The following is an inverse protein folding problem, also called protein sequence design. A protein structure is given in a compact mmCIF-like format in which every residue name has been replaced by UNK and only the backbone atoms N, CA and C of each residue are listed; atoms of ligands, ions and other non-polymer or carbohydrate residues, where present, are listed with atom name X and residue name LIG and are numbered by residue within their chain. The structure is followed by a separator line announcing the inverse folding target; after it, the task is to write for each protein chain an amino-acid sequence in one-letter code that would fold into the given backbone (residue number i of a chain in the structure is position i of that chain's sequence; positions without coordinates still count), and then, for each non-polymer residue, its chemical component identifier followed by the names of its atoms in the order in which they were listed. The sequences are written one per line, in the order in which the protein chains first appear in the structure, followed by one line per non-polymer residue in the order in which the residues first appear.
data_IF_782884672285
#
_entry.id   IF_782884672285
#
_cell.length_a   1.000
_cell.length_b   1.000
_cell.length_c   1.000
_cell.angle_alpha   90.00
_cell.angle_beta   90.00
_cell.angle_gamma   90.00
#
_symmetry.space_group_name_H-M   'P 1'
#
loop_
_entity.id
_entity.type
_entity.pdbx_description
1 polymer ?
#
# COMPACT_ATOMS: atom_id res chain seq x y z
N UNK A 1 21.74 19.48 -10.38
CA UNK A 1 22.25 18.49 -10.29
C UNK A 1 20.97 17.46 -10.12
N UNK A 2 21.26 16.48 -11.05
CA UNK A 2 19.76 15.64 -11.51
C UNK A 2 19.24 14.96 -10.16
N UNK A 3 18.05 15.67 -8.96
CA UNK A 3 17.89 14.63 -8.05
C UNK A 3 17.07 12.93 -8.76
N UNK A 4 18.36 12.13 -8.09
CA UNK A 4 17.80 10.67 -8.64
C UNK A 4 16.89 10.33 -7.98
N UNK A 5 15.49 10.52 -9.08
CA UNK A 5 13.92 9.88 -8.11
C UNK A 5 14.34 8.49 -7.55
N UNK A 6 14.95 7.81 -7.94
CA UNK A 6 14.68 6.29 -7.52
C UNK A 6 16.84 6.45 -7.19
N UNK A 7 16.52 6.25 -5.61
CA UNK A 7 18.18 5.64 -4.99
C UNK A 7 17.73 4.24 -4.55
N UNK A 8 18.84 3.94 -4.74
CA UNK A 8 18.87 2.02 -4.39
C UNK A 8 18.27 1.81 -3.15
N UNK A 9 18.45 2.60 -2.25
CA UNK A 9 18.00 2.65 -0.58
C UNK A 9 16.50 2.80 -0.83
N UNK A 10 15.79 3.96 -2.00
CA UNK A 10 14.79 4.14 -2.01
C UNK A 10 13.39 2.82 -1.83
N UNK A 11 14.33 1.95 -3.23
CA UNK A 11 13.74 1.10 -3.82
C UNK A 11 13.24 -0.39 -2.56
N UNK A 12 14.53 -0.49 -1.92
CA UNK A 12 15.21 -0.97 -0.85
C UNK A 12 13.76 -0.96 0.06
N UNK A 13 13.53 -0.19 0.52
CA UNK A 13 12.69 0.44 1.49
C UNK A 13 10.99 0.13 0.90
N UNK A 14 10.95 0.29 -0.26
CA UNK A 14 9.88 -0.01 -0.75
C UNK A 14 9.31 -1.09 -0.92
N UNK A 15 10.08 -2.33 -1.04
CA UNK A 15 10.24 -3.69 -1.18
C UNK A 15 10.06 -4.28 0.05
N UNK A 16 10.55 -3.73 0.88
CA UNK A 16 10.43 -3.94 2.28
C UNK A 16 9.35 -3.90 2.76
N UNK A 17 8.42 -2.93 2.84
CA UNK A 17 6.96 -2.04 2.82
C UNK A 17 6.01 -3.15 1.97
N UNK A 18 6.24 -3.79 0.59
CA UNK A 18 5.39 -4.45 -0.25
C UNK A 18 5.90 -5.96 0.72
N UNK A 19 6.88 -6.35 0.56
CA UNK A 19 6.69 -7.56 1.34
C UNK A 19 5.62 -7.51 2.64
N UNK A 20 6.02 -6.59 3.68
CA UNK A 20 5.46 -6.18 4.45
C UNK A 20 3.44 -6.37 4.29
N UNK A 21 3.56 -5.75 3.69
CA UNK A 21 1.75 -5.43 2.83
C UNK A 21 1.28 -6.62 3.03
N UNK A 22 2.11 -7.54 1.96
CA UNK A 22 1.37 -9.02 1.52
C UNK A 22 1.02 -10.04 2.92
N UNK A 23 2.73 -10.34 4.12
CA UNK A 23 2.54 -10.59 4.63
C UNK A 23 1.23 -10.56 5.80
N UNK A 24 1.39 -8.98 6.30
CA UNK A 24 -0.22 -8.54 7.20
C UNK A 24 -1.11 -8.92 6.38
N UNK A 25 -1.77 -8.56 5.17
CA UNK A 25 -2.78 -9.15 4.27
C UNK A 25 -3.34 -10.43 4.17
N UNK A 26 -1.99 -11.40 4.42
CA UNK A 26 -1.99 -13.02 4.79
C UNK A 26 -2.20 -13.58 5.79
N UNK A 27 -1.44 -13.24 6.79
CA UNK A 27 -1.43 -13.95 8.24
C UNK A 27 -2.16 -13.04 9.48
N UNK A 28 -2.23 -12.00 8.87
CA UNK A 28 -2.64 -10.75 10.33
C UNK A 28 -4.43 -10.38 10.34
N UNK A 29 -4.68 -10.85 8.74
CA UNK A 29 -5.30 -10.11 8.50
C UNK A 29 -7.09 -11.56 9.30
N UNK A 30 -8.31 -11.13 10.01
CA UNK A 30 -9.12 -11.77 10.55
C UNK A 30 -9.99 -11.92 9.39
N UNK A 31 -10.54 -13.07 9.31
CA UNK A 31 -11.20 -13.49 8.09
C UNK A 31 -12.59 -14.62 8.67
N UNK A 32 -13.82 -13.90 8.42
CA UNK A 32 -14.59 -15.19 8.38
C UNK A 32 -15.33 -15.20 7.33
N UNK A 33 -16.00 -15.54 7.64
CA UNK A 33 -17.15 -16.19 6.47
C UNK A 33 -18.09 -15.00 5.75
N UNK A 34 -18.12 -14.28 6.12
CA UNK A 34 -18.89 -13.16 5.89
C UNK A 34 -18.15 -11.47 5.80
N UNK A 35 -17.47 -11.18 6.49
CA UNK A 35 -16.46 -9.84 6.71
C UNK A 35 -14.79 -10.21 6.66
N UNK A 36 -13.86 -9.51 6.58
CA UNK A 36 -12.68 -9.64 6.50
C UNK A 36 -11.98 -7.81 6.89
N UNK A 37 -11.29 -8.09 8.11
CA UNK A 37 -10.73 -6.80 8.60
C UNK A 37 -9.41 -6.98 8.15
N UNK A 38 -8.78 -6.54 7.51
CA UNK A 38 -7.24 -6.34 6.62
C UNK A 38 -6.89 -4.91 7.41
N UNK A 39 -5.18 -5.54 7.96
CA UNK A 39 -4.48 -4.73 8.05
C UNK A 39 -2.95 -3.74 7.47
N UNK A 40 -3.73 -4.11 5.95
CA UNK A 40 -2.75 -3.80 5.03
C UNK A 40 -2.46 -2.54 5.26
N UNK A 41 -3.82 -1.52 5.47
CA UNK A 41 -3.47 -0.09 5.63
C UNK A 41 -2.37 0.72 6.33
N UNK A 42 -1.84 -0.21 7.24
CA UNK A 42 0.03 0.09 7.46
C UNK A 42 0.66 0.37 7.05
N UNK A 43 1.36 -1.13 6.28
CA UNK A 43 2.40 -0.29 5.67
C UNK A 43 2.06 0.27 4.03
N UNK A 44 0.57 -0.15 3.68
CA UNK A 44 -0.06 1.35 2.49
C UNK A 44 0.18 2.86 2.85
N UNK A 45 -0.54 3.29 4.07
CA UNK A 45 -0.30 4.28 4.52
C UNK A 45 1.03 4.87 4.44
N UNK A 46 1.86 3.88 5.02
CA UNK A 46 3.49 4.37 5.71
C UNK A 46 4.13 4.63 4.46
N UNK A 47 3.74 3.86 3.36
CA UNK A 47 4.86 4.11 1.70
C UNK A 47 4.44 5.55 1.13
N UNK A 48 2.33 5.40 1.09
CA UNK A 48 2.16 6.57 0.95
C UNK A 48 2.52 8.35 1.27
N UNK A 49 2.61 7.61 3.05
CA UNK A 49 2.95 9.12 3.71
C UNK A 49 4.60 9.63 3.59
N UNK A 50 5.44 8.52 3.06
CA UNK A 50 6.92 8.43 3.02
C UNK A 50 7.48 8.96 1.38
N UNK A 51 6.42 8.64 0.19
CA UNK A 51 7.10 8.55 -0.93
C UNK A 51 5.88 8.98 -1.91
N UNK A 52 4.84 9.39 -1.56
CA UNK A 52 3.59 10.44 -1.74
C UNK A 52 2.14 9.46 -2.95
N UNK A 53 1.41 10.30 -3.30
CA UNK A 53 0.46 9.60 -3.86
C UNK A 53 1.09 8.62 -5.29
N UNK A 54 1.70 9.36 -5.60
CA UNK A 54 2.38 7.84 -7.59
C UNK A 54 3.03 7.21 -7.04
N UNK A 55 3.71 7.03 -5.66
CA UNK A 55 4.52 5.73 -5.86
C UNK A 55 3.74 5.25 -4.70
N UNK A 56 2.72 5.50 -4.19
CA UNK A 56 1.92 4.86 -3.55
C UNK A 56 1.01 3.66 -4.16
N UNK A 57 0.27 4.98 -5.08
CA UNK A 57 -0.46 4.03 -6.17
C UNK A 57 -0.41 2.98 -7.02
N UNK A 58 1.40 2.79 -7.18
CA UNK A 58 2.39 1.60 -7.96
C UNK A 58 2.24 0.94 -7.27
N UNK A 59 2.83 1.00 -5.26
CA UNK A 59 3.04 0.18 -4.27
C UNK A 59 1.71 -0.31 -4.68
N UNK A 60 0.18 0.12 -4.33
CA UNK A 60 -0.73 -0.58 -4.23
C UNK A 60 -1.33 -1.69 -5.64
N UNK A 61 -0.72 -0.68 -6.26
CA UNK A 61 -1.61 -1.89 -7.53
C UNK A 61 -0.59 -3.63 -7.26
N UNK A 62 0.99 -2.92 -7.13
CA UNK A 62 2.04 -4.24 -7.07
C UNK A 62 1.81 -5.15 -6.26
N UNK A 63 1.23 -4.33 -5.03
CA UNK A 63 1.26 -5.27 -3.57
C UNK A 63 0.24 -6.19 -3.93
N UNK A 64 -1.25 -5.59 -4.55
CA UNK A 64 -2.14 -6.85 -5.04
C UNK A 64 -1.55 -7.73 -6.15
N UNK A 65 -1.04 -7.30 -6.93
CA UNK A 65 -0.99 -8.08 -7.90
C UNK A 65 0.31 -9.27 -7.14
N UNK A 66 1.16 -8.86 -6.86
CA UNK A 66 1.85 -9.69 -6.65
C UNK A 66 1.51 -10.44 -4.92
N UNK A 67 0.64 -9.84 -4.32
CA UNK A 67 -0.07 -10.78 -3.10
C UNK A 67 -0.78 -11.76 -3.52
N UNK A 68 -1.80 -11.60 -5.36
CA UNK A 68 -2.24 -12.55 -5.76
C UNK A 68 -1.44 -14.12 -6.32
N UNK A 69 -0.76 -13.50 -6.77
CA UNK A 69 0.44 -14.34 -7.21
C UNK A 69 1.06 -15.40 -6.16
N UNK A 70 1.50 -14.61 -5.49
CA UNK A 70 1.77 -15.92 -3.84
C UNK A 70 1.62 -16.54 -3.45
N UNK A 71 0.22 -15.53 -3.22
CA UNK A 71 -0.93 -16.61 -2.62
C UNK A 71 -2.14 -16.02 -2.53
N UNK A 72 -2.55 -17.39 -4.19
CA UNK A 72 -3.99 -17.26 -4.51
C UNK A 72 -5.22 -17.86 -3.70
N UNK A 73 -6.00 -16.60 -3.91
CA UNK A 73 -7.49 -16.81 -3.17
C UNK A 73 -9.02 -16.91 -4.39
N UNK A 74 -8.81 -17.77 -5.36
CA UNK A 74 -8.99 -17.62 -6.30
C UNK A 74 -9.09 -16.82 -7.52
N UNK A 75 -10.03 -16.57 -8.74
CA UNK A 75 -9.40 -15.29 -10.23
C UNK A 75 -8.69 -13.76 -9.46
N UNK A 76 -7.71 -13.65 -10.82
CA UNK A 76 -6.97 -12.37 -9.94
C UNK A 76 -8.28 -11.57 -10.92
N UNK A 77 -8.98 -10.48 -10.39
CA UNK A 77 -9.54 -9.63 -10.89
C UNK A 77 -8.88 -8.05 -10.99
N UNK A 78 -8.41 -7.38 -12.04
CA UNK A 78 -7.54 -6.38 -11.93
C UNK A 78 -8.83 -5.25 -11.34
N UNK A 79 -9.44 -4.66 -10.76
CA UNK A 79 -10.26 -4.24 -10.36
C UNK A 79 -10.01 -3.83 -9.14
N UNK A 80 -9.30 -4.68 -8.17
CA UNK A 80 -9.04 -5.15 -6.97
C UNK A 80 -7.54 -4.04 -7.06
N UNK A 81 -6.71 -4.54 -7.59
CA UNK A 81 -5.45 -3.70 -7.94
C UNK A 81 -5.55 -1.62 -8.06
N UNK A 82 -6.70 -1.73 -9.32
CA UNK A 82 -6.85 -0.47 -8.95
C UNK A 82 -7.66 0.07 -7.66
N UNK A 83 -8.44 -0.89 -7.37
CA UNK A 83 -9.07 -0.12 -6.11
C UNK A 83 -7.95 0.30 -4.72
N UNK A 84 -6.70 -0.88 -4.64
CA UNK A 84 -5.57 -0.66 -3.87
C UNK A 84 -4.63 0.22 -4.15
N UNK A 85 -4.31 0.63 -5.87
CA UNK A 85 -3.84 2.25 -6.24
C UNK A 85 -4.79 3.03 -5.70
N UNK A 86 -5.72 2.81 -5.91
CA UNK A 86 -6.61 4.64 -5.49
C UNK A 86 -6.72 4.83 -3.83
N UNK A 87 -6.94 3.58 -2.89
CA UNK A 87 -6.79 3.35 -1.80
C UNK A 87 -5.29 3.60 -0.71
N UNK A 88 -4.30 3.78 -1.77
CA UNK A 88 -2.85 4.45 -1.78
C UNK A 88 -2.67 6.03 -1.99
N UNK A 89 -3.56 5.89 -3.08
CA UNK A 89 -3.67 7.17 -3.68
C UNK A 89 -4.44 8.28 -2.65
N UNK A 90 -4.98 8.09 -1.90
CA UNK A 90 -5.83 8.98 -0.41
C UNK A 90 -5.43 9.12 0.08
N UNK A 91 -4.22 7.92 0.94
CA UNK A 91 -3.78 8.14 2.07
C UNK A 91 -2.04 9.00 1.76
N UNK A 92 -1.53 9.02 0.28
CA UNK A 92 -0.82 9.70 -0.25
C UNK A 92 -0.82 11.45 -0.18
N UNK A 93 -2.39 11.83 -0.69
CA UNK A 93 -2.79 12.99 -0.63
C UNK A 93 -3.38 13.60 0.61
N UNK A 94 -3.78 13.01 1.96
CA UNK A 94 -3.81 13.12 2.91
C UNK A 94 -2.36 13.44 3.91
N UNK A 95 -1.35 12.20 3.95
CA UNK A 95 -0.52 11.93 4.74
C UNK A 95 0.87 12.93 4.04
N UNK A 96 1.25 13.12 2.88
CA UNK A 96 2.63 12.90 2.09
C UNK A 96 2.71 14.50 2.65
N UNK A 97 4.24 14.75 3.07
CA UNK A 97 4.17 16.36 3.50
C UNK A 97 3.30 17.19 4.09
N UNK A 98 2.78 16.79 4.84
CA UNK A 98 1.26 16.82 5.89
C UNK A 98 1.93 17.13 7.03
N UNK A 99 1.44 17.84 7.83
CA UNK A 99 1.25 17.70 9.22
C UNK A 99 0.31 16.83 9.77
N UNK A 100 0.84 16.18 10.88
CA UNK A 100 0.76 14.91 11.24
C UNK A 100 -0.91 15.81 12.65
N UNK A 101 -1.88 16.04 11.90
CA UNK A 101 -2.77 16.30 12.99
C UNK A 101 -4.02 15.64 12.28
N UNK A 102 -5.35 15.30 13.47
CA UNK A 102 -5.94 14.32 13.30
C UNK A 102 -7.28 14.50 12.10
N UNK A 103 -6.96 15.91 11.45
CA UNK A 103 -7.66 16.16 10.90
C UNK A 103 -6.97 15.40 9.25
N UNK A 104 -6.32 14.96 9.14
CA UNK A 104 -4.94 14.45 8.05
C UNK A 104 -5.05 12.90 8.07
N UNK A 105 -5.27 12.59 9.32
CA UNK A 105 -5.19 11.55 9.64
C UNK A 105 -6.35 10.41 9.36
N UNK A 106 -7.33 11.19 9.65
CA UNK A 106 -9.00 10.85 9.62
C UNK A 106 -9.58 11.38 8.89
N UNK A 107 -9.23 10.74 7.16
CA UNK A 107 -9.77 11.20 6.01
C UNK A 107 -11.17 11.45 6.34
#
# INVERSE_FOLDING_TARGET
MSKQIFSAKKIATIALLLSLHIVVTRFVAVETQVFRIGFNFIPTSLCAMLFGPWIGAVFGFVADLLGMMVFPKGPYFPGFGINEALYAITYGLFLYQKKKDLKHIIP
#
